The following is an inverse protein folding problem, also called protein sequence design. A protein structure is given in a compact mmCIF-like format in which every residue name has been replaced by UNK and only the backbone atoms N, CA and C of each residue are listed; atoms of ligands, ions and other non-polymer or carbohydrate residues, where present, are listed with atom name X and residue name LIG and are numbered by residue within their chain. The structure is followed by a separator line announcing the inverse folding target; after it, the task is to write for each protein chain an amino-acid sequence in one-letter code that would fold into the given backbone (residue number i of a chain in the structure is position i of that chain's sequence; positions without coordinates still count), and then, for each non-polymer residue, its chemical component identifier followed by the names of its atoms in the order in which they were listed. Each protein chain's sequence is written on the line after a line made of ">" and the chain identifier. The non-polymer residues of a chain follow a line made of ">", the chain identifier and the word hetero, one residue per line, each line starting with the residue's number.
data_IF_549461055251
#
_entry.id   IF_549461055251
#
_cell.length_a   1.000
_cell.length_b   1.000
_cell.length_c   1.000
_cell.angle_alpha   90.00
_cell.angle_beta   90.00
_cell.angle_gamma   90.00
#
_symmetry.space_group_name_H-M   'P 1'
#
loop_
_entity.id
_entity.type
_entity.pdbx_description
1 polymer ?
#
# COMPACT_ATOMS: atom_id res chain seq x y z
N UNK A 1 -4.70 0.83 -1.42
CA UNK A 1 -3.71 1.21 -3.12
C UNK A 1 -4.65 2.35 -3.47
N UNK A 2 -4.61 3.65 -3.82
CA UNK A 2 -5.30 4.57 -4.12
C UNK A 2 -5.57 4.12 -5.72
N UNK A 3 -7.23 4.39 -5.58
CA UNK A 3 -8.16 4.32 -6.56
C UNK A 3 -9.13 5.25 -6.70
N UNK A 4 -9.72 5.07 -7.87
CA UNK A 4 -10.63 6.23 -8.10
C UNK A 4 -12.08 5.90 -7.07
N UNK A 5 -12.45 4.79 -6.68
CA UNK A 5 -13.25 4.37 -5.53
C UNK A 5 -12.49 4.60 -4.32
N UNK A 6 -11.41 4.55 -4.34
CA UNK A 6 -11.18 4.95 -2.69
C UNK A 6 -10.84 6.60 -2.53
N UNK A 7 -10.76 7.25 -4.38
CA UNK A 7 -10.93 8.80 -4.02
C UNK A 7 -12.11 9.30 -3.60
N UNK A 8 -13.19 8.38 -4.19
CA UNK A 8 -14.83 9.05 -3.75
C UNK A 8 -14.95 9.08 -2.23
N UNK A 9 -14.44 7.59 -1.69
CA UNK A 9 -14.70 7.78 -0.33
C UNK A 9 -13.90 8.84 0.40
N UNK A 10 -12.70 8.88 0.50
CA UNK A 10 -12.12 9.69 0.84
C UNK A 10 -12.53 11.06 1.09
N UNK A 11 -13.18 11.81 0.28
CA UNK A 11 -13.79 12.98 -0.35
C UNK A 11 -15.10 13.40 0.90
N UNK A 12 -15.89 12.51 1.12
CA UNK A 12 -16.42 12.84 2.19
C UNK A 12 -16.10 13.33 3.42
N UNK A 13 -14.77 12.96 3.52
CA UNK A 13 -14.40 13.44 4.93
C UNK A 13 -14.44 15.04 5.19
N UNK A 14 -14.49 15.56 5.95
CA UNK A 14 -14.53 16.85 5.98
C UNK A 14 -13.45 17.63 5.91
N UNK A 15 -12.36 17.16 6.92
CA UNK A 15 -10.53 17.21 6.43
C UNK A 15 -9.94 15.98 5.78
N UNK A 16 -9.77 16.50 4.23
CA UNK A 16 -9.28 15.29 3.78
C UNK A 16 -7.62 15.51 3.99
N UNK A 17 -7.03 16.33 4.04
CA UNK A 17 -5.76 16.19 4.79
C UNK A 17 -5.09 15.63 5.98
N UNK A 18 -6.23 16.32 6.89
CA UNK A 18 -5.84 15.26 8.05
C UNK A 18 -6.12 13.49 8.38
N UNK A 19 -6.80 13.19 7.45
CA UNK A 19 -7.23 12.21 7.04
C UNK A 19 -5.84 11.10 6.24
N UNK A 20 -5.71 12.10 5.22
CA UNK A 20 -4.36 11.54 4.11
C UNK A 20 -3.29 11.38 5.29
N UNK A 21 -2.97 12.18 6.18
CA UNK A 21 -1.76 12.14 7.02
C UNK A 21 -2.10 10.88 7.65
N UNK A 22 -3.18 10.35 8.09
CA UNK A 22 -3.61 9.60 8.85
C UNK A 22 -3.04 8.20 8.41
N UNK A 23 -3.75 8.16 6.99
CA UNK A 23 -3.77 6.87 6.35
C UNK A 23 -2.25 6.67 6.33
N UNK A 24 -1.84 7.83 5.50
CA UNK A 24 -0.03 7.46 5.13
C UNK A 24 0.56 7.19 6.43
N UNK A 25 0.68 7.76 7.67
CA UNK A 25 1.06 6.95 8.72
C UNK A 25 1.05 5.58 8.88
N UNK A 26 -0.13 5.16 8.64
CA UNK A 26 -0.69 3.32 9.19
C UNK A 26 0.74 2.51 7.69
N UNK A 27 1.15 3.27 7.00
CA UNK A 27 1.88 2.52 5.90
C UNK A 27 3.29 2.60 6.41
N UNK A 28 4.16 1.71 6.63
CA UNK A 28 5.60 1.90 6.65
C UNK A 28 6.40 2.59 5.75
N UNK A 29 5.95 2.12 4.44
CA UNK A 29 6.36 3.10 3.15
C UNK A 29 5.76 4.60 3.15
N UNK A 30 5.28 5.29 3.71
CA UNK A 30 5.10 6.63 4.07
C UNK A 30 3.87 7.03 2.91
N UNK A 31 3.39 6.12 2.56
CA UNK A 31 2.44 6.53 1.32
C UNK A 31 1.24 5.56 1.03
N UNK A 32 0.62 6.09 0.35
CA UNK A 32 -0.62 5.12 -0.04
C UNK A 32 0.04 4.60 -1.44
N UNK A 33 0.01 3.32 -1.79
CA UNK A 33 -0.09 2.23 -2.95
C UNK A 33 -0.40 2.99 -3.68
N UNK A 34 -0.39 2.68 -5.45
CA UNK A 34 -1.50 3.23 -6.60
C UNK A 34 -1.38 1.63 -7.23
N UNK A 35 -2.48 1.77 -8.28
CA UNK A 35 -2.12 0.31 -8.76
C UNK A 35 -0.93 0.10 -9.57
N UNK A 36 -0.20 1.16 -10.14
CA UNK A 36 1.37 0.59 -10.94
C UNK A 36 1.76 -0.03 -9.63
N UNK A 37 1.93 0.58 -8.61
CA UNK A 37 2.58 -0.80 -7.32
C UNK A 37 2.27 -1.99 -7.49
N UNK A 38 1.01 -2.36 -7.73
CA UNK A 38 0.89 -3.71 -7.60
C UNK A 38 0.86 -3.88 -9.39
N UNK A 39 0.98 -3.51 -10.42
CA UNK A 39 1.25 -4.34 -11.61
C UNK A 39 2.81 -4.49 -11.66
N UNK A 40 3.61 -3.93 -11.25
CA UNK A 40 4.82 -3.83 -11.10
C UNK A 40 5.36 -5.11 -10.35
N UNK A 41 4.66 -4.96 -9.19
CA UNK A 41 5.26 -6.65 -8.70
C UNK A 41 4.63 -7.98 -9.55
N UNK A 42 3.60 -7.57 -10.20
CA UNK A 42 2.72 -8.74 -11.02
C UNK A 42 4.27 -9.36 -12.18
N UNK A 43 4.32 -7.76 -12.92
CA UNK A 43 5.38 -7.91 -13.77
C UNK A 43 6.49 -8.59 -13.31
N UNK A 44 6.99 -8.34 -12.39
CA UNK A 44 8.27 -8.87 -11.69
C UNK A 44 8.39 -9.89 -11.63
N UNK A 45 7.20 -10.64 -11.08
CA UNK A 45 6.87 -12.21 -11.00
C UNK A 45 6.71 -13.07 -12.00
N UNK A 46 6.08 -12.38 -12.97
CA UNK A 46 5.87 -12.78 -14.16
C UNK A 46 7.85 -12.80 -15.01
N UNK A 47 8.58 -12.34 -14.62
CA UNK A 47 9.65 -12.46 -15.28
C UNK A 47 10.40 -13.71 -15.04
N UNK A 48 11.85 -13.80 -15.53
CA UNK A 48 12.60 -15.21 -15.10
C UNK A 48 13.14 -14.79 -13.96
N UNK A 49 13.47 -13.35 -13.47
CA UNK A 49 14.11 -13.18 -12.49
C UNK A 49 13.58 -13.82 -11.16
N UNK A 50 12.38 -13.47 -11.14
CA UNK A 50 11.44 -14.14 -10.30
C UNK A 50 11.09 -15.81 -10.13
N UNK A 51 12.21 -16.39 -10.91
CA UNK A 51 11.94 -17.85 -11.29
C UNK A 51 12.28 -18.76 -9.95
N UNK A 52 12.59 -18.47 -9.08
CA UNK A 52 12.60 -19.59 -7.64
C UNK A 52 11.70 -19.11 -7.01
N UNK A 53 10.42 -18.43 -7.28
CA UNK A 53 9.49 -18.16 -6.31
C UNK A 53 8.29 -18.99 -6.55
N UNK A 54 7.89 -19.74 -5.83
CA UNK A 54 6.68 -20.22 -6.26
C UNK A 54 5.77 -20.79 -4.67
N UNK A 55 4.48 -20.82 -4.88
CA UNK A 55 4.00 -21.60 -3.81
C UNK A 55 3.15 -20.06 -2.45
N UNK A 56 3.89 -18.85 -3.02
CA UNK A 56 4.59 -17.79 -2.25
C UNK A 56 2.60 -17.12 -2.29
N UNK A 57 2.40 -16.09 -0.82
CA UNK A 57 1.54 -14.95 -1.10
C UNK A 57 2.63 -13.84 -1.04
N UNK A 58 2.53 -12.89 -2.29
CA UNK A 58 3.92 -11.60 -1.83
C UNK A 58 2.59 -10.58 -1.48
N UNK A 59 2.95 -9.69 -0.59
CA UNK A 59 1.83 -9.09 0.40
C UNK A 59 2.22 -7.61 -0.10
N UNK A 60 1.49 -6.30 -0.70
CA UNK A 60 1.77 -5.66 -1.58
C UNK A 60 1.44 -4.38 -1.26
N UNK A 61 1.39 -4.16 -0.06
CA UNK A 61 0.88 -3.13 0.79
C UNK A 61 1.63 -2.13 1.80
N UNK A 62 2.71 -1.90 1.36
CA UNK A 62 3.78 -0.28 1.95
C UNK A 62 4.27 -1.11 3.40
N UNK A 63 3.92 -2.28 3.66
CA UNK A 63 3.90 -2.87 4.76
C UNK A 63 2.52 -2.62 6.26
N UNK A 64 1.81 -2.35 5.53
CA UNK A 64 0.99 -2.00 6.15
C UNK A 64 0.19 -2.83 7.27
N UNK A 65 -0.28 -3.96 7.18
CA UNK A 65 -0.25 -5.57 7.79
C UNK A 65 1.07 -5.78 8.80
N UNK A 66 2.10 -5.24 8.45
CA UNK A 66 3.00 -5.58 9.00
C UNK A 66 3.48 -4.85 10.46
N UNK A 67 3.08 -3.60 10.11
CA UNK A 67 3.19 -2.31 11.65
C UNK A 67 2.63 -2.54 12.89
N UNK A 68 3.94 -2.70 13.82
CA UNK A 68 3.23 -3.23 14.82
C UNK A 68 3.10 -1.76 15.37
N UNK A 69 1.84 -2.14 16.13
CA UNK A 69 1.96 -0.69 17.58
C UNK A 69 3.00 -0.17 18.23
N UNK A 70 3.68 0.55 17.75
CA UNK A 70 4.40 1.21 19.16
C UNK A 70 4.60 2.63 19.29
N UNK A 71 4.80 2.35 20.76
CA UNK A 71 4.65 3.89 20.81
C UNK A 71 5.58 4.79 20.29
N UNK A 72 4.83 6.50 20.12
CA UNK A 72 6.06 7.48 19.85
C UNK A 72 6.67 7.89 20.91
N UNK A 73 7.86 7.54 19.68
CA UNK A 73 9.58 8.39 20.64
C UNK A 73 9.32 9.73 20.76
#
# INVERSE_FOLDING_TARGET
>A
INTPFNERLLAQYPDREAVDTEIEALHPAGRLGVPEDVANTVFWLASSEASFITGQEIICDGGRLAKLPLPKL
#
